data_IF_906778363801
#
_entry.id   IF_906778363801
#
_cell.length_a   1.000
_cell.length_b   1.000
_cell.length_c   1.000
_cell.angle_alpha   90.00
_cell.angle_beta   90.00
_cell.angle_gamma   90.00
#
_symmetry.space_group_name_H-M   'P 1'
#
loop_
_entity.id
_entity.type
_entity.pdbx_description
1 polymer ?
#
# COMPACT_ATOMS: atom_id res chain seq x y z
N UNK A 1 0.58 20.00 38.84
CA UNK A 1 -0.42 19.69 38.21
C UNK A 1 -0.31 19.60 37.28
N UNK A 2 0.24 18.58 36.74
CA UNK A 2 0.29 18.34 34.70
C UNK A 2 -0.82 18.00 34.69
N UNK A 3 -1.35 18.93 33.76
CA UNK A 3 -2.58 18.16 32.72
C UNK A 3 -1.82 17.77 31.17
N UNK A 4 -1.64 16.40 31.19
CA UNK A 4 -1.49 15.45 29.93
C UNK A 4 -2.98 15.76 28.91
N UNK A 5 -2.97 16.33 28.24
CA UNK A 5 -3.67 16.40 26.96
C UNK A 5 -3.75 15.40 26.32
N UNK A 6 -4.67 14.39 26.63
CA UNK A 6 -4.86 13.18 25.70
C UNK A 6 -5.86 13.95 24.60
N UNK A 7 -4.98 13.51 23.53
CA UNK A 7 -5.38 13.46 21.84
C UNK A 7 -7.02 12.51 22.13
N UNK A 8 -7.48 12.99 21.94
CA UNK A 8 -8.88 12.75 21.74
C UNK A 8 -9.49 13.27 20.43
N UNK A 9 -8.83 11.82 18.99
CA UNK A 9 -9.43 12.60 17.61
C UNK A 9 -9.40 11.12 17.36
N UNK A 10 -10.96 10.78 16.61
CA UNK A 10 -11.14 9.73 16.68
C UNK A 10 -10.23 8.18 15.93
N UNK A 11 -10.07 7.42 17.04
CA UNK A 11 -9.31 5.88 15.78
C UNK A 11 -9.66 5.81 14.62
N UNK A 12 -9.16 6.74 13.64
CA UNK A 12 -9.31 5.84 11.97
C UNK A 12 -8.25 4.98 12.36
N UNK A 13 -9.11 3.10 12.39
CA UNK A 13 -8.42 1.70 12.78
C UNK A 13 -7.51 2.13 11.36
N UNK A 14 -5.93 1.77 11.69
CA UNK A 14 -5.16 2.01 10.92
C UNK A 14 -4.74 0.04 10.35
N UNK A 15 -4.78 0.27 9.60
CA UNK A 15 -4.72 -1.15 8.73
C UNK A 15 -3.31 -1.51 8.56
N UNK A 16 -2.84 -2.92 8.80
CA UNK A 16 -1.73 -3.06 8.37
C UNK A 16 -1.33 -3.48 6.77
N UNK A 17 -0.56 -3.59 6.02
CA UNK A 17 -0.36 -4.03 5.16
C UNK A 17 -0.72 -5.62 4.01
N UNK A 18 -0.78 -6.39 5.31
CA UNK A 18 -0.92 -7.52 5.03
C UNK A 18 -2.91 -7.96 4.95
N UNK A 19 -3.46 -6.74 5.62
CA UNK A 19 -4.90 -6.71 5.83
C UNK A 19 -5.79 -6.33 4.64
N UNK A 20 -5.02 -5.54 3.50
CA UNK A 20 -5.53 -5.32 2.44
C UNK A 20 -5.95 -6.16 1.58
N UNK A 21 -7.38 -5.73 1.20
CA UNK A 21 -8.33 -6.18 0.46
C UNK A 21 -8.43 -5.16 -0.92
N UNK A 22 -8.83 -5.77 -2.25
CA UNK A 22 -9.27 -4.66 -3.15
C UNK A 22 -10.64 -4.46 -3.11
N UNK A 23 -10.78 -3.15 -2.90
CA UNK A 23 -12.25 -2.64 -2.51
C UNK A 23 -12.27 -1.11 -3.10
N UNK A 24 -12.96 -0.94 -3.61
CA UNK A 24 -13.50 0.48 -4.85
C UNK A 24 -13.58 1.62 -3.53
N UNK A 25 -14.18 0.87 -2.45
CA UNK A 25 -15.26 2.11 -1.15
C UNK A 25 -14.44 2.14 -0.22
N UNK A 26 -13.38 0.88 0.49
CA UNK A 26 -12.81 0.87 1.65
C UNK A 26 -11.72 1.76 2.06
N UNK A 27 -11.82 2.65 3.10
CA UNK A 27 -10.38 3.59 3.40
C UNK A 27 -9.65 3.09 4.08
N UNK A 28 -8.18 3.21 3.32
CA UNK A 28 -7.32 2.42 3.97
C UNK A 28 -6.31 3.91 4.90
N UNK A 29 -6.41 3.32 5.61
CA UNK A 29 -4.89 4.23 6.97
C UNK A 29 -4.29 3.40 7.18
N UNK A 30 -2.58 3.77 6.53
CA UNK A 30 -2.01 2.47 7.30
C UNK A 30 -0.64 3.33 7.20
N UNK A 31 0.97 2.65 7.44
CA UNK A 31 1.93 3.31 8.07
C UNK A 31 2.83 2.72 7.42
N UNK A 32 4.13 3.04 6.14
CA UNK A 32 4.88 2.02 5.53
C UNK A 32 6.34 2.82 5.28
N UNK A 33 7.06 2.51 5.47
CA UNK A 33 8.49 2.33 4.66
C UNK A 33 8.40 2.67 3.26
N UNK A 34 9.14 3.51 2.42
CA UNK A 34 9.31 3.28 0.93
C UNK A 34 10.53 2.48 1.02
N UNK A 35 10.55 1.29 -0.22
CA UNK A 35 11.58 0.32 -0.60
C UNK A 35 12.28 1.04 -1.55
N UNK A 36 11.30 1.39 -2.77
CA UNK A 36 11.77 1.57 -3.65
C UNK A 36 10.63 2.32 -4.69
N UNK A 37 11.45 3.71 -5.80
CA UNK A 37 10.55 4.19 -6.69
C UNK A 37 10.73 4.32 -7.96
N UNK A 38 9.98 3.97 -9.10
CA UNK A 38 10.27 4.24 -10.01
C UNK A 38 10.00 5.59 -10.61
N UNK A 39 10.97 6.00 -11.79
CA UNK A 39 11.27 7.10 -12.36
C UNK A 39 9.52 8.07 -12.29
N UNK A 40 9.16 9.26 -12.16
CA UNK A 40 8.25 9.83 -12.80
C UNK A 40 7.82 9.35 -14.23
N UNK A 41 6.44 8.82 -14.56
CA UNK A 41 6.31 8.42 -15.91
C UNK A 41 5.03 9.37 -16.35
N UNK A 42 4.73 10.10 -17.42
CA UNK A 42 3.65 10.73 -18.13
C UNK A 42 3.57 10.09 -19.09
N UNK A 43 2.50 9.78 -19.14
CA UNK A 43 1.65 8.74 -20.54
C UNK A 43 1.07 10.05 -21.74
N UNK A 44 1.22 10.83 -22.27
CA UNK A 44 0.51 11.43 -23.26
C UNK A 44 -0.42 12.09 -22.71
N UNK A 45 0.14 13.31 -22.42
CA UNK A 45 -0.77 14.43 -21.60
C UNK A 45 -1.49 14.14 -20.60
N UNK A 46 -1.47 12.82 -19.94
CA UNK A 46 -1.70 12.49 -18.52
C UNK A 46 -0.79 12.69 -17.34
N UNK A 47 -1.56 13.03 -16.34
CA UNK A 47 -0.48 13.33 -15.24
C UNK A 47 0.61 12.41 -14.85
N UNK A 48 1.42 12.80 -14.28
CA UNK A 48 2.89 12.65 -13.71
C UNK A 48 2.58 11.34 -12.88
N UNK A 49 2.61 10.35 -13.00
CA UNK A 49 2.52 9.52 -11.91
C UNK A 49 4.08 8.56 -11.45
N UNK A 50 4.24 8.13 -10.20
CA UNK A 50 5.21 7.30 -9.96
C UNK A 50 4.49 6.04 -9.18
N UNK A 51 4.45 4.74 -9.49
CA UNK A 51 5.23 3.56 -8.75
C UNK A 51 6.49 3.60 -7.85
N UNK A 52 5.84 3.75 -6.49
CA UNK A 52 6.71 2.93 -5.69
C UNK A 52 6.34 1.37 -4.50
N UNK A 53 7.53 0.82 -4.45
CA UNK A 53 7.55 -0.28 -3.74
C UNK A 53 7.19 0.13 -2.02
N UNK A 54 6.45 -0.45 -0.92
CA UNK A 54 6.17 0.13 -0.18
C UNK A 54 5.80 -1.20 1.02
N UNK A 55 6.32 -1.01 2.20
CA UNK A 55 6.41 -1.95 3.18
C UNK A 55 6.12 -2.14 4.63
N UNK A 56 5.61 -3.02 5.32
CA UNK A 56 5.46 -2.93 6.80
C UNK A 56 6.35 -4.00 7.46
N UNK A 57 5.70 -4.30 8.88
CA UNK A 57 6.19 -5.45 9.48
C UNK A 57 5.57 -6.92 8.90
N UNK A 58 4.60 -6.30 7.98
CA UNK A 58 3.48 -7.91 7.89
C UNK A 58 3.72 -8.10 6.35
N UNK A 59 3.28 -6.79 5.48
CA UNK A 59 3.73 -7.27 3.95
C UNK A 59 4.22 -5.99 3.24
N UNK A 60 4.40 -6.16 2.18
CA UNK A 60 4.36 -5.36 0.80
C UNK A 60 3.30 -5.05 0.15
N UNK A 61 3.20 -3.63 -0.56
CA UNK A 61 2.05 -3.78 -1.51
C UNK A 61 3.10 -2.47 -2.78
N UNK A 62 2.42 -1.87 -3.75
CA UNK A 62 2.74 -1.25 -4.40
C UNK A 62 1.87 -0.04 -4.09
N UNK A 63 2.64 1.12 -4.53
CA UNK A 63 1.77 2.41 -3.86
C UNK A 63 1.78 3.08 -5.31
N UNK A 64 0.44 3.86 -5.66
CA UNK A 64 1.07 4.97 -7.04
C UNK A 64 0.70 6.30 -6.35
N UNK A 65 1.65 7.16 -6.68
CA UNK A 65 1.94 8.78 -6.40
C UNK A 65 1.46 9.28 -7.47
N UNK A 66 0.39 10.20 -7.43
CA UNK A 66 0.17 11.35 -8.61
C UNK A 66 0.38 12.34 -8.20
N UNK A 67 0.78 13.50 -9.56
CA UNK A 67 1.37 14.44 -9.48
C UNK A 67 3.24 14.55 -9.64
N UNK A 68 4.05 15.60 -9.95
CA UNK A 68 5.09 15.33 -9.94
C UNK A 68 5.65 16.10 -8.60
N UNK A 69 5.00 16.51 -7.92
CA UNK A 69 4.94 16.86 -6.56
C UNK A 69 4.89 15.71 -5.50
N UNK A 70 4.09 14.98 -5.41
CA UNK A 70 3.97 13.55 -4.43
C UNK A 70 5.26 12.68 -4.62
N UNK A 71 5.59 12.81 -5.80
CA UNK A 71 6.71 12.01 -6.65
C UNK A 71 7.60 12.31 -6.30
N UNK A 72 8.05 13.51 -6.28
CA UNK A 72 9.75 13.95 -5.98
C UNK A 72 9.66 14.08 -4.29
N UNK A 73 8.17 14.64 -3.40
CA UNK A 73 8.21 14.66 -2.00
C UNK A 73 8.70 13.10 -1.12
N UNK A 74 8.43 12.27 -1.97
CA UNK A 74 8.69 10.68 -1.40
C UNK A 74 9.81 10.42 -1.62
N UNK A 75 10.88 9.78 -0.65
CA UNK A 75 11.97 8.96 -0.97
C UNK A 75 12.38 7.56 -0.91
N UNK A 76 13.31 6.60 -1.51
CA UNK A 76 13.05 5.22 -0.69
C UNK A 76 13.94 5.57 0.79
N UNK A 77 13.55 4.79 1.97
CA UNK A 77 13.62 5.45 3.05
C UNK A 77 12.99 6.40 3.98
N UNK A 78 11.96 6.57 3.28
CA UNK A 78 10.99 7.61 4.04
C UNK A 78 9.46 6.46 5.10
N UNK A 79 9.31 7.21 6.03
CA UNK A 79 8.14 6.34 6.82
C UNK A 79 6.89 7.12 6.39
N UNK A 80 6.13 6.75 5.61
CA UNK A 80 4.55 7.20 5.29
C UNK A 80 3.44 7.12 5.52
N UNK A 81 2.36 8.16 6.18
CA UNK A 81 1.25 7.91 6.53
C UNK A 81 0.15 8.18 5.44
N UNK A 82 -0.42 6.64 4.99
CA UNK A 82 -1.29 7.09 4.12
C UNK A 82 -2.61 7.23 5.27
N UNK A 83 -3.52 8.10 4.43
CA UNK A 83 -4.99 8.48 5.35
C UNK A 83 -5.52 9.07 3.97
N UNK A 84 -6.88 8.00 4.34
CA UNK A 84 -7.77 7.47 3.38
C UNK A 84 -7.23 7.35 1.68
N UNK A 85 -6.57 6.33 2.15
CA UNK A 85 -6.23 5.61 0.87
C UNK A 85 -7.14 4.60 -0.06
N UNK A 86 -7.05 3.76 -0.75
CA UNK A 86 -7.71 2.94 -1.84
C UNK A 86 -7.23 2.28 -2.29
N UNK A 87 -7.19 0.95 -1.57
CA UNK A 87 -6.33 -0.50 -2.76
C UNK A 87 -7.48 -1.09 -3.78
N UNK A 88 -6.71 -1.00 -5.31
CA UNK A 88 -7.97 -1.11 -6.43
C UNK A 88 -6.87 -1.41 -7.52
N UNK A 89 -7.83 -2.01 -8.29
CA UNK A 89 -7.08 -2.37 -9.81
C UNK A 89 -6.82 -0.73 -10.37
N UNK A 90 -5.68 -1.10 -11.42
CA UNK A 90 -5.10 0.19 -12.02
C UNK A 90 -5.27 0.02 -13.51
N UNK A 91 -6.34 0.25 -14.45
CA UNK A 91 -6.79 -0.49 -15.59
C UNK A 91 -5.64 -0.17 -16.75
N UNK A 92 -4.78 1.09 -16.35
CA UNK A 92 -3.84 1.57 -17.07
C UNK A 92 -2.06 1.14 -16.77
N UNK A 93 -2.66 0.51 -15.94
CA UNK A 93 -0.69 -0.19 -15.23
C UNK A 93 -1.21 -1.92 -15.26
N UNK A 94 -1.56 -2.53 -16.65
CA UNK A 94 -1.68 -3.92 -17.17
C UNK A 94 -2.77 -4.61 -15.80
N UNK A 95 -3.77 -3.80 -15.28
CA UNK A 95 -4.67 -4.37 -14.52
C UNK A 95 -3.81 -4.65 -12.93
N UNK A 96 -2.91 -4.46 -12.61
CA UNK A 96 -1.84 -4.03 -11.17
C UNK A 96 -2.88 -3.61 -10.14
N UNK A 97 -2.84 -4.50 -9.19
CA UNK A 97 -3.57 -4.07 -7.83
C UNK A 97 -2.49 -2.83 -6.99
N UNK A 98 -2.89 -1.27 -6.86
CA UNK A 98 -2.15 -0.44 -6.72
C UNK A 98 -2.62 -0.11 -5.00
N UNK A 99 -2.16 0.47 -4.08
CA UNK A 99 -2.32 1.30 -2.70
C UNK A 99 -2.43 3.25 -3.38
N UNK A 100 -3.36 3.87 -3.25
CA UNK A 100 -3.06 5.01 -3.58
C UNK A 100 -4.02 6.08 -2.69
N UNK A 101 -3.28 7.36 -2.62
CA UNK A 101 -4.49 8.37 -2.03
C UNK A 101 -6.09 7.93 -2.61
N UNK A 102 -7.22 8.24 -2.06
CA UNK A 102 -8.19 8.77 -2.30
C UNK A 102 -8.74 10.13 -2.40
N UNK A 103 -9.87 10.22 -3.28
CA UNK A 103 -10.29 11.81 -3.08
C UNK A 103 -10.13 12.58 -2.20
N UNK A 104 -10.58 12.38 -0.91
CA UNK A 104 -9.62 13.45 0.43
C UNK A 104 -8.71 12.68 1.15
N UNK A 105 -7.77 11.64 0.50
CA UNK A 105 -7.06 11.23 1.14
C UNK A 105 -5.42 11.63 0.82
N UNK A 106 -4.31 11.46 1.93
CA UNK A 106 -3.19 11.93 1.49
C UNK A 106 -2.14 11.04 2.11
N UNK A 107 -0.84 11.31 1.49
CA UNK A 107 0.54 10.47 1.79
C UNK A 107 1.25 11.65 2.47
N UNK A 108 1.33 11.36 3.90
CA UNK A 108 2.71 12.20 4.33
C UNK A 108 3.66 11.58 4.73
N UNK A 109 4.99 12.32 4.61
CA UNK A 109 6.19 11.68 5.39
C UNK A 109 5.95 11.99 7.19
N UNK A 110 6.17 10.88 7.62
CA UNK A 110 5.73 10.92 9.18
C UNK A 110 7.62 10.64 9.92
N UNK A 111 8.39 9.99 9.07
CA UNK A 111 9.61 9.12 9.75
C UNK A 111 10.75 9.05 8.33
N UNK A 112 11.55 8.47 8.65
CA UNK A 112 12.30 7.82 7.97
C UNK A 112 13.48 6.52 8.81
N UNK A 113 13.48 5.88 7.68
CA UNK A 113 14.88 4.43 8.23
C UNK A 113 14.39 3.50 8.94
N UNK A 114 14.01 3.85 9.97
CA UNK A 114 13.54 3.19 11.60
C UNK A 114 12.32 2.51 11.29
N UNK A 115 12.36 1.91 10.31
CA UNK A 115 10.79 0.74 10.53
C UNK A 115 10.98 -0.59 9.73
N UNK A 116 10.15 -1.35 11.07
CA UNK A 116 10.82 -3.16 10.43
C UNK A 116 9.63 -3.42 9.40
N UNK A 117 10.04 -3.74 8.20
CA UNK A 117 9.60 -4.15 7.13
C UNK A 117 9.62 -6.21 6.51
N UNK A 118 8.93 -6.78 6.47
CA UNK A 118 8.89 -7.89 4.83
C UNK A 118 8.49 -7.15 3.35
N UNK A 119 8.97 -7.81 2.57
CA UNK A 119 9.14 -7.56 1.32
C UNK A 119 7.77 -8.62 0.79
N UNK A 120 7.61 -10.10 1.33
CA UNK A 120 6.97 -10.78 1.27
C UNK A 120 5.60 -11.12 2.35
N UNK A 121 4.56 -11.09 2.09
CA UNK A 121 3.71 -11.23 0.69
C UNK A 121 3.70 -9.84 0.18
N UNK A 122 3.80 -10.36 -1.17
CA UNK A 122 3.13 -8.69 -1.83
C UNK A 122 2.13 -8.66 -2.00
N UNK A 123 0.81 -7.91 -1.42
CA UNK A 123 -0.07 -7.81 -1.82
C UNK A 123 -1.26 -7.16 -3.19
N UNK A 124 -0.04 -6.44 -3.95
CA UNK A 124 -0.10 -5.99 -5.37
C UNK A 124 -0.26 -7.11 -6.23
N UNK A 125 0.46 -8.59 -5.75
CA UNK A 125 1.05 -9.31 -6.69
C UNK A 125 -0.02 -10.33 -6.48
N UNK A 126 -1.04 -10.36 -5.46
CA UNK A 126 -1.52 -11.20 -5.10
C UNK A 126 -3.05 -11.71 -6.11
N UNK A 127 -3.31 -12.77 -6.42
CA UNK A 127 -4.60 -13.18 -7.33
C UNK A 127 -5.73 -13.22 -6.09
N UNK A 128 -6.24 -12.38 -6.62
CA UNK A 128 -8.20 -12.33 -5.65
C UNK A 128 -8.78 -12.70 -6.66
N UNK A 129 -9.79 -13.94 -6.35
CA UNK A 129 -10.76 -14.75 -6.43
C UNK A 129 -11.95 -13.97 -6.45
N UNK A 130 -13.31 -14.35 -6.74
CA UNK A 130 -14.50 -14.62 -6.12
C UNK A 130 -14.71 -15.97 -5.16
N UNK A 131 -15.08 -15.60 -4.09
CA UNK A 131 -15.86 -16.99 -3.83
C UNK A 131 -17.13 -16.90 -4.32
N UNK A 132 -17.91 -18.11 -4.60
CA UNK A 132 -19.02 -17.85 -5.01
C UNK A 132 -20.02 -17.68 -3.46
N UNK A 133 -19.35 -18.27 -2.51
CA UNK A 133 -20.30 -18.02 -1.10
C UNK A 133 -19.76 -17.19 -0.18
N UNK A 134 -19.14 -16.13 -0.77
CA UNK A 134 -18.91 -14.58 0.36
C UNK A 134 -18.44 -13.71 -0.95
N UNK A 135 -19.40 -12.47 -0.65
CA UNK A 135 -19.47 -11.10 -1.37
C UNK A 135 -17.79 -10.64 -1.63
N UNK A 136 -17.27 -10.84 -0.33
CA UNK A 136 -15.54 -10.35 -0.48
C UNK A 136 -14.78 -11.15 -0.82
N UNK A 137 -13.62 -10.54 -2.28
CA UNK A 137 -12.75 -11.00 -2.70
C UNK A 137 -11.44 -11.79 -1.70
N UNK A 138 -11.58 -13.12 -2.36
CA UNK A 138 -10.48 -13.90 -1.62
C UNK A 138 -8.96 -13.91 -2.00
N UNK A 139 -8.26 -13.90 -1.18
CA UNK A 139 -6.87 -14.18 -1.77
C UNK A 139 -6.71 -15.45 -2.09
N UNK A 140 -6.51 -15.38 -3.50
CA UNK A 140 -5.96 -17.03 -4.07
C UNK A 140 -4.75 -17.45 -4.36
N UNK A 141 -3.87 -18.13 -2.94
CA UNK A 141 -2.95 -18.94 -2.69
C UNK A 141 -2.66 -19.41 -4.05
N UNK A 142 -1.83 -19.19 -5.44
CA UNK A 142 -1.45 -20.35 -5.99
C UNK A 142 -0.38 -20.91 -5.08
N UNK A 143 -0.89 -22.50 -4.56
CA UNK A 143 0.03 -23.29 -4.44
C UNK A 143 0.73 -23.32 -5.68
N UNK A 144 1.46 -22.80 -5.58
CA UNK A 144 3.13 -23.35 -6.67
C UNK A 144 3.99 -24.66 -5.91
N UNK A 145 3.74 -25.31 -7.19
CA UNK A 145 3.31 -26.95 -5.94
C UNK A 145 4.65 -27.21 -5.47
N UNK A 146 4.23 -28.01 -4.64
CA UNK A 146 5.35 -29.29 -4.09
C UNK A 146 5.87 -28.96 -4.68
N UNK A 147 7.56 -28.88 -4.32
CA UNK A 147 8.49 -29.17 -3.30
C UNK A 147 9.82 -28.84 -3.56
N UNK A 148 10.82 -28.32 -2.40
CA UNK A 148 12.04 -28.83 -2.18
C UNK A 148 12.16 -28.15 -0.71
N UNK A 149 11.95 -28.68 0.29
CA UNK A 149 12.60 -29.61 1.76
C UNK A 149 14.24 -30.04 1.39
N UNK A 150 15.05 -29.07 1.01
CA UNK A 150 16.51 -29.99 1.81
C UNK A 150 17.35 -28.53 2.91
N UNK A 151 17.04 -28.73 4.29
CA UNK A 151 18.02 -27.98 5.57
C UNK A 151 19.12 -28.49 5.34
N UNK A 152 19.89 -27.83 5.03
CA UNK A 152 21.54 -27.72 5.29
C UNK A 152 22.12 -29.01 4.41
#
# INVERSE_FOLDING_TARGET
MMQGEADMSGGKNVMKLKDLVPAATNTVNTTFIVLDKAAPASRGGEEVTCLALVADETAAAHLLLWGGEECSALEPGDIVRLTGGIFSYHRHRGNALVLRAGRRGRADKVGELAMLFVETPNMSEIQWGRDPDDPLPVALFATRGLANVVTS
#
